data_IF_170353229620
#
_entry.id   IF_170353229620
#
_cell.length_a   1.000
_cell.length_b   1.000
_cell.length_c   1.000
_cell.angle_alpha   90.00
_cell.angle_beta   90.00
_cell.angle_gamma   90.00
#
_symmetry.space_group_name_H-M   'P 1'
#
loop_
_entity.id
_entity.type
_entity.pdbx_description
1 polymer ?
#
# COMPACT_ATOMS: atom_id res chain seq x y z
N UNK A 1 -0.59 -0.87 -9.22
CA UNK A 1 -1.70 -0.40 -9.11
C UNK A 1 -1.83 0.45 -7.74
N UNK A 2 -1.48 -0.12 -6.08
CA UNK A 2 -1.05 0.80 -5.17
C UNK A 2 -0.42 2.40 -5.37
N UNK A 3 0.73 2.79 -5.98
CA UNK A 3 1.72 3.68 -6.13
C UNK A 3 0.83 4.22 -7.51
N UNK A 4 0.22 3.82 -8.46
CA UNK A 4 -0.47 4.67 -8.95
C UNK A 4 -1.98 5.26 -8.38
N UNK A 5 -2.61 4.48 -7.79
CA UNK A 5 -3.82 4.69 -7.08
C UNK A 5 -3.37 6.21 -6.33
N UNK A 6 -2.59 5.82 -5.28
CA UNK A 6 -2.43 6.63 -4.08
C UNK A 6 -1.57 8.04 -5.04
N UNK A 7 -0.47 8.41 -6.27
CA UNK A 7 0.04 9.35 -6.74
C UNK A 7 -1.05 10.13 -7.57
N UNK A 8 -2.65 8.93 -8.25
CA UNK A 8 -3.37 9.39 -9.14
C UNK A 8 -4.56 10.13 -8.07
N UNK A 9 -4.43 10.20 -7.02
CA UNK A 9 -5.92 10.75 -6.14
C UNK A 9 -4.87 11.64 -5.44
N UNK A 10 -3.73 11.58 -5.06
CA UNK A 10 -2.89 12.72 -3.88
C UNK A 10 -2.53 13.63 -4.43
N UNK A 11 -1.67 13.34 -6.36
CA UNK A 11 -0.40 14.05 -6.82
C UNK A 11 0.95 13.76 -5.68
N UNK A 12 1.58 14.68 -5.76
CA UNK A 12 2.81 14.87 -5.18
C UNK A 12 3.01 14.13 -3.56
N UNK A 13 2.02 14.93 -2.65
CA UNK A 13 1.63 14.02 -1.21
C UNK A 13 1.34 12.59 -0.98
N UNK A 14 0.99 12.01 -2.69
CA UNK A 14 0.54 10.56 -3.00
C UNK A 14 2.24 10.14 -3.59
N UNK A 15 3.02 11.06 -3.39
CA UNK A 15 4.22 10.08 -4.36
C UNK A 15 5.50 9.77 -2.70
N UNK A 16 4.47 10.87 -1.91
CA UNK A 16 5.68 10.62 -0.67
C UNK A 16 4.94 9.37 0.30
N UNK A 17 3.39 9.13 0.24
CA UNK A 17 3.16 8.50 0.88
C UNK A 17 3.56 6.78 0.45
N UNK A 18 3.69 6.61 -0.66
CA UNK A 18 4.22 5.51 -1.77
C UNK A 18 5.52 5.21 -1.16
N UNK A 19 5.78 6.04 -1.07
CA UNK A 19 7.86 5.75 -0.25
C UNK A 19 7.66 5.25 1.07
N UNK A 20 6.98 6.27 1.61
CA UNK A 20 6.72 5.86 3.53
C UNK A 20 5.75 4.43 3.36
N UNK A 21 5.09 4.19 2.50
CA UNK A 21 4.64 2.53 2.62
C UNK A 21 5.51 1.68 2.40
N UNK A 22 6.34 2.01 1.30
CA UNK A 22 7.59 1.56 0.36
C UNK A 22 8.52 0.91 1.67
N UNK A 23 9.27 1.95 2.37
CA UNK A 23 10.03 1.59 3.50
C UNK A 23 9.21 0.87 4.18
N UNK A 24 7.86 0.64 4.79
CA UNK A 24 7.14 0.16 6.02
C UNK A 24 7.31 -1.55 5.41
N UNK A 25 7.47 -1.54 3.92
CA UNK A 25 6.80 -3.04 3.49
C UNK A 25 8.18 -4.11 2.92
N UNK A 26 9.20 -3.06 3.21
CA UNK A 26 10.73 -3.42 3.10
C UNK A 26 11.18 -4.01 4.64
N UNK A 27 10.96 -3.21 5.17
CA UNK A 27 11.15 -3.83 7.13
C UNK A 27 10.10 -4.55 7.45
N UNK A 28 8.76 -4.58 7.07
CA UNK A 28 7.79 -5.56 7.62
C UNK A 28 7.56 -6.65 6.85
N UNK A 29 7.81 -6.87 5.89
CA UNK A 29 7.61 -7.82 4.52
C UNK A 29 8.04 -9.17 5.36
N UNK A 30 9.24 -9.21 6.32
CA UNK A 30 9.51 -10.50 6.58
C UNK A 30 10.66 -11.13 5.48
N UNK A 31 10.86 -9.98 4.40
CA UNK A 31 11.73 -10.70 3.23
C UNK A 31 13.44 -10.88 3.33
N UNK A 32 14.33 -10.56 4.68
CA UNK A 32 15.57 -9.98 5.12
C UNK A 32 15.47 -11.31 6.53
N UNK A 33 14.58 -11.14 7.05
CA UNK A 33 14.36 -11.81 8.53
C UNK A 33 13.49 -12.33 8.57
N UNK A 34 12.62 -13.50 8.97
CA UNK A 34 11.31 -13.86 9.68
C UNK A 34 10.92 -12.75 10.62
N UNK A 35 9.82 -12.76 10.78
CA UNK A 35 8.70 -11.43 11.16
C UNK A 35 8.60 -11.40 12.64
N UNK A 36 8.91 -13.13 13.05
CA UNK A 36 8.69 -13.16 14.69
C UNK A 36 10.29 -12.60 15.23
N UNK A 37 11.43 -12.12 14.51
CA UNK A 37 12.37 -11.79 15.18
C UNK A 37 12.91 -9.50 14.97
N UNK A 38 11.36 -9.46 14.65
CA UNK A 38 11.59 -8.19 14.42
C UNK A 38 10.79 -7.29 15.34
N UNK A 39 11.05 -6.13 15.62
CA UNK A 39 10.37 -5.08 16.85
C UNK A 39 8.55 -5.72 16.65
N UNK A 40 7.73 -5.26 17.40
CA UNK A 40 6.36 -5.64 17.70
C UNK A 40 5.79 -4.66 16.96
N UNK A 41 6.25 -3.43 16.76
CA UNK A 41 5.57 -2.59 15.85
C UNK A 41 4.88 -3.42 14.32
N UNK A 42 6.63 -3.95 13.80
CA UNK A 42 6.61 -4.27 12.25
C UNK A 42 5.61 -6.07 12.14
N UNK A 43 5.95 -6.49 13.83
CA UNK A 43 4.69 -7.37 13.69
C UNK A 43 3.25 -7.06 13.54
N UNK A 44 3.13 -6.14 14.00
CA UNK A 44 1.64 -5.51 13.94
C UNK A 44 1.03 -5.21 12.74
N UNK A 45 2.08 -4.31 11.78
CA UNK A 45 1.54 -4.10 10.86
C UNK A 45 1.61 -4.94 9.67
N UNK A 46 2.23 -6.31 9.93
CA UNK A 46 2.88 -7.13 8.97
C UNK A 46 2.02 -7.55 7.86
N UNK A 47 0.73 -7.80 8.63
CA UNK A 47 -0.67 -8.31 7.98
C UNK A 47 -0.87 -7.30 6.89
N UNK A 48 -1.24 -6.36 6.76
CA UNK A 48 -1.36 -4.90 6.15
C UNK A 48 -0.34 -5.17 5.42
N UNK A 49 0.74 -5.57 4.87
CA UNK A 49 1.73 -5.73 4.09
C UNK A 49 1.43 -6.02 3.00
N UNK A 50 1.07 -6.00 1.74
CA UNK A 50 1.29 -6.73 0.27
C UNK A 50 2.29 -7.59 0.09
N UNK A 51 3.53 -6.93 0.67
CA UNK A 51 4.71 -7.37 0.34
C UNK A 51 4.60 -9.08 1.31
N UNK A 52 4.19 -8.96 2.01
CA UNK A 52 4.27 -10.38 3.09
C UNK A 52 3.71 -11.56 2.39
N UNK A 53 2.44 -11.20 1.85
CA UNK A 53 1.93 -12.43 0.90
C UNK A 53 2.75 -12.70 -0.22
N UNK A 54 3.36 -11.39 -1.18
CA UNK A 54 4.01 -12.10 -2.31
C UNK A 54 5.58 -13.00 -1.92
N UNK A 55 6.08 -12.48 -0.25
CA UNK A 55 7.20 -12.98 -0.21
C UNK A 55 7.02 -14.75 0.69
N UNK A 56 5.80 -14.69 1.36
CA UNK A 56 5.43 -16.11 1.27
C UNK A 56 4.80 -16.78 0.14
N UNK A 57 4.57 -16.43 -0.66
CA UNK A 57 4.02 -17.10 -1.56
C UNK A 57 5.33 -17.95 -2.50
N UNK A 58 6.21 -17.03 -3.20
CA UNK A 58 7.74 -17.02 -3.52
C UNK A 58 8.08 -18.40 -2.32
N UNK A 59 8.73 -17.77 -1.22
CA UNK A 59 8.89 -19.14 -0.39
C UNK A 59 8.44 -20.75 -0.61
N UNK A 60 6.94 -20.35 -0.73
CA UNK A 60 5.95 -21.57 -1.43
C UNK A 60 6.39 -22.63 -2.34
N UNK A 61 6.53 -21.53 -3.43
CA UNK A 61 6.86 -21.87 -4.77
C UNK A 61 8.31 -22.24 -5.11
N UNK A 62 9.53 -22.16 -4.16
CA UNK A 62 10.33 -22.30 -4.07
C UNK A 62 10.51 -23.71 -3.14
N UNK A 63 9.97 -23.68 -1.98
CA UNK A 63 10.49 -24.59 -1.14
C UNK A 63 9.88 -25.89 -1.24
N UNK A 64 8.57 -25.87 -1.93
CA UNK A 64 7.99 -26.91 -2.35
C UNK A 64 6.12 -26.58 -1.76
N UNK A 65 6.12 -26.37 -2.55
CA UNK A 65 4.33 -25.75 -2.97
C UNK A 65 3.42 -26.59 -2.32
N UNK A 66 2.85 -25.89 -1.09
CA UNK A 66 1.33 -26.69 -0.79
C UNK A 66 0.31 -25.64 -1.50
N UNK A 67 -0.39 -26.34 -2.37
CA UNK A 67 -1.18 -25.31 -3.22
C UNK A 67 -2.09 -24.77 -2.34
N UNK A 68 -3.11 -24.87 -1.34
CA UNK A 68 -3.92 -24.45 -0.76
C UNK A 68 -3.04 -22.89 0.67
N UNK A 69 -2.18 -23.33 0.51
CA UNK A 69 -1.12 -22.45 1.21
C UNK A 69 -0.89 -21.10 0.11
N UNK A 70 0.04 -21.73 -0.85
CA UNK A 70 0.00 -20.66 -2.42
C UNK A 70 -0.98 -19.98 -2.88
N UNK A 71 -2.33 -21.00 -2.88
CA UNK A 71 -3.83 -20.59 -3.32
C UNK A 71 -4.26 -19.10 -2.24
N UNK A 72 -4.17 -19.37 -1.05
CA UNK A 72 -4.99 -18.08 -0.02
C UNK A 72 -3.34 -16.87 -0.40
N UNK A 73 -2.10 -17.18 -0.69
CA UNK A 73 -1.57 -15.79 -0.48
C UNK A 73 -1.31 -15.61 -1.59
N UNK A 74 -1.86 -15.62 -2.87
CA UNK A 74 -1.79 -15.12 -3.99
C UNK A 74 -3.17 -14.66 -4.19
N UNK A 75 -4.17 -15.47 -3.36
CA UNK A 75 -5.71 -14.82 -3.90
C UNK A 75 -5.79 -13.27 -2.53
N UNK A 76 -4.84 -13.28 -1.59
CA UNK A 76 -4.96 -12.09 -0.47
C UNK A 76 -4.40 -10.82 -1.71
N UNK A 77 -3.11 -11.26 -1.92
CA UNK A 77 -2.40 -10.48 -2.68
C UNK A 77 -2.94 -9.89 -3.84
N UNK A 78 -3.60 -10.46 -4.73
CA UNK A 78 -4.97 -10.22 -5.36
C UNK A 78 -5.61 -9.00 -4.97
N UNK A 79 -6.47 -9.61 -3.58
CA UNK A 79 -7.46 -8.56 -3.34
C UNK A 79 -6.66 -7.59 -2.80
N UNK A 80 -5.45 -7.14 -2.60
CA UNK A 80 -4.78 -5.63 -2.21
C UNK A 80 -5.27 -5.10 -3.61
N UNK A 81 -4.96 -5.95 -4.77
CA UNK A 81 -4.84 -5.16 -6.00
C UNK A 81 -5.89 -4.33 -6.73
N UNK A 82 -6.78 -5.55 -6.17
CA UNK A 82 -8.57 -5.32 -6.74
C UNK A 82 -9.04 -4.22 -5.47
N UNK A 83 -8.28 -4.36 -4.47
CA UNK A 83 -9.41 -3.02 -3.45
C UNK A 83 -8.52 -1.72 -3.73
N UNK A 84 -7.27 -1.44 -4.11
CA UNK A 84 -6.05 -0.25 -4.00
C UNK A 84 -7.01 0.13 -5.76
N UNK A 85 -7.50 -0.65 -6.50
CA UNK A 85 -7.61 -0.09 -8.22
C UNK A 85 -8.81 0.30 -8.11
N UNK A 86 -9.97 -0.40 -7.42
CA UNK A 86 -11.58 0.21 -6.72
C UNK A 86 -11.36 1.28 -5.95
N UNK A 87 -10.62 1.28 -5.36
CA UNK A 87 -10.14 2.71 -4.49
C UNK A 87 -9.55 4.07 -5.35
N UNK A 88 -9.12 3.72 -6.57
CA UNK A 88 -8.52 4.50 -7.62
C UNK A 88 -9.89 5.04 -8.31
N UNK A 89 -11.03 4.38 -8.58
CA UNK A 89 -11.73 4.30 -9.11
C UNK A 89 -13.19 4.97 -8.67
N UNK A 90 -13.19 4.72 -7.50
CA UNK A 90 -14.14 5.54 -6.26
C UNK A 90 -13.69 6.75 -5.94
N UNK A 91 -12.40 6.95 -5.53
CA UNK A 91 -11.63 7.86 -4.80
C UNK A 91 -11.42 9.35 -5.90
N UNK A 92 -11.34 8.76 -7.43
CA UNK A 92 -11.07 9.90 -8.27
C UNK A 92 -12.38 11.19 -8.56
N UNK A 93 -13.63 10.89 -8.23
CA UNK A 93 -14.05 12.09 -8.13
C UNK A 93 -15.07 12.38 -7.12
N UNK A 94 -14.12 11.87 -5.69
CA UNK A 94 -14.63 12.44 -4.38
C UNK A 94 -13.44 13.74 -4.42
N UNK A 95 -12.26 13.01 -4.52
CA UNK A 95 -10.75 13.41 -3.95
C UNK A 95 -10.33 15.07 -5.10
N UNK A 96 -11.20 14.77 -6.31
CA UNK A 96 -10.86 16.06 -7.32
C UNK A 96 -11.54 17.52 -6.90
N UNK A 97 -13.29 17.50 -6.71
CA UNK A 97 -13.23 18.77 -6.02
C UNK A 97 -13.12 19.27 -4.65
N UNK A 98 -12.75 18.32 -4.10
CA UNK A 98 -12.05 18.39 -2.55
C UNK A 98 -10.67 19.05 -2.72
N UNK A 99 -10.18 18.53 -3.49
CA UNK A 99 -8.76 19.59 -4.06
C UNK A 99 -8.41 20.85 -4.34
N UNK A 100 -9.50 20.76 -5.59
CA UNK A 100 -10.10 22.20 -5.69
C UNK A 100 -10.50 23.30 -4.66
N UNK A 101 -11.29 22.74 -3.61
CA UNK A 101 -11.69 23.57 -2.43
C UNK A 101 -11.10 24.09 -1.88
N UNK A 102 -9.96 22.58 -1.79
CA UNK A 102 -8.65 23.45 -0.59
C UNK A 102 -8.09 24.31 -1.04
N UNK A 103 -7.47 24.25 -2.55
CA UNK A 103 -6.76 24.56 -3.29
C UNK A 103 -7.53 26.41 -3.34
N UNK A 104 -8.62 26.58 -3.68
CA UNK A 104 -9.01 27.96 -3.69
C UNK A 104 -9.66 28.85 -1.89
N UNK A 105 -9.33 27.64 -1.15
CA UNK A 105 -8.88 28.29 0.30
C UNK A 105 -8.18 28.67 0.65
N UNK A 106 -6.70 27.99 0.51
CA UNK A 106 -6.00 28.65 0.71
C UNK A 106 -5.29 29.68 0.03
N UNK A 107 -5.79 30.24 -1.42
CA UNK A 107 -5.22 31.08 -2.12
C UNK A 107 -6.30 32.33 -1.57
N UNK A 108 -7.77 32.07 -0.95
CA UNK A 108 -8.46 33.37 -0.34
C UNK A 108 -8.05 33.42 0.73
N UNK A 109 -6.85 32.61 1.53
CA UNK A 109 -6.64 32.91 2.92
C UNK A 109 -5.13 33.77 3.25
N UNK A 110 -4.67 34.12 2.18
CA UNK A 110 -3.43 34.96 1.83
C UNK A 110 -2.09 34.04 2.70
N UNK A 111 -2.33 32.71 2.43
CA UNK A 111 -1.04 32.41 3.46
C UNK A 111 -0.42 32.12 2.59
N UNK A 112 0.16 33.02 1.99
CA UNK A 112 1.02 32.51 0.61
C UNK A 112 1.58 33.82 -0.06
N UNK A 113 1.91 35.08 1.33
CA UNK A 113 2.35 36.26 0.87
C UNK A 113 3.73 36.28 2.53
#
# INVERSE_FOLDING_TARGET
>A
TIVYTLVSLLGNPGKALAIIILVLQIAGGGGTFPIEVTPAFFQAIHPFLPFSYSIDALREAVGGPVPEILTYKVLTLGLFGVGFFLLGIIGKPYIGPLAQTLADKAEKSDILE
#
